data_IF_110077321473
#
_entry.id   IF_110077321473
#
_cell.length_a   1.000
_cell.length_b   1.000
_cell.length_c   1.000
_cell.angle_alpha   90.00
_cell.angle_beta   90.00
_cell.angle_gamma   90.00
#
_symmetry.space_group_name_H-M   'P 1'
#
loop_
_entity.id
_entity.type
_entity.pdbx_description
1 polymer ?
#
# COMPACT_ATOMS: atom_id res chain seq x y z
N UNK A 1 8.58 -14.05 2.51
CA UNK A 1 8.63 -12.69 2.88
C UNK A 1 10.23 -11.89 2.69
N UNK A 2 11.13 -12.74 2.88
CA UNK A 2 12.23 -12.07 3.07
C UNK A 2 12.25 -11.48 1.66
N UNK A 3 12.54 -12.36 0.63
CA UNK A 3 12.97 -12.14 -1.00
C UNK A 3 12.50 -10.69 -1.52
N UNK A 4 11.06 -10.69 -1.35
CA UNK A 4 9.69 -9.26 -1.39
C UNK A 4 10.68 -8.25 -0.47
N UNK A 5 10.95 -8.22 0.62
CA UNK A 5 11.55 -7.01 1.63
C UNK A 5 13.03 -6.83 0.70
N UNK A 6 13.56 -7.63 0.68
CA UNK A 6 14.97 -7.16 -0.11
C UNK A 6 14.18 -6.39 -1.18
N UNK A 7 13.93 -7.17 -2.21
CA UNK A 7 13.51 -6.88 -3.23
C UNK A 7 12.36 -4.92 -3.24
N UNK A 8 12.11 -4.89 -2.66
CA UNK A 8 11.47 -3.03 -2.24
C UNK A 8 12.58 -2.64 -1.85
N UNK A 9 13.12 -3.03 -0.75
CA UNK A 9 14.68 -2.37 -0.33
C UNK A 9 14.80 -1.82 -1.76
N UNK A 10 15.36 -2.74 -2.38
CA UNK A 10 15.95 -2.19 -3.17
C UNK A 10 15.28 -1.44 -4.53
N UNK A 11 14.20 -2.19 -5.11
CA UNK A 11 13.26 -1.11 -5.76
C UNK A 11 12.79 0.50 -5.34
N UNK A 12 13.42 1.06 -4.16
CA UNK A 12 13.26 1.80 -3.36
C UNK A 12 13.93 3.16 -3.43
N UNK A 13 15.26 2.37 -3.97
CA UNK A 13 16.42 3.43 -5.24
C UNK A 13 15.66 4.06 -6.50
N UNK A 14 15.06 3.23 -6.86
CA UNK A 14 14.36 3.38 -8.13
C UNK A 14 13.34 4.40 -8.29
N UNK A 15 12.77 4.96 -9.26
CA UNK A 15 11.30 5.81 -9.28
C UNK A 15 10.67 5.09 -9.54
N UNK A 16 9.82 4.24 -8.96
CA UNK A 16 9.41 3.18 -8.98
C UNK A 16 8.39 2.83 -7.63
N UNK A 17 6.88 2.78 -7.90
CA UNK A 17 6.23 2.89 -7.07
C UNK A 17 5.08 1.84 -6.93
N UNK A 18 5.00 0.98 -5.79
CA UNK A 18 4.06 -0.37 -6.16
C UNK A 18 2.95 -0.30 -5.32
N UNK A 19 1.33 -0.48 -6.26
CA UNK A 19 0.50 -0.88 -5.23
C UNK A 19 0.30 -2.45 -5.28
N UNK A 20 -0.21 -3.01 -4.16
CA UNK A 20 -0.55 -4.04 -3.66
C UNK A 20 -1.86 -3.96 -3.65
N UNK A 21 -2.64 -4.72 -4.47
CA UNK A 21 -4.18 -4.84 -4.16
C UNK A 21 -4.91 -6.23 -3.82
N UNK A 22 -4.98 -6.45 -2.71
CA UNK A 22 -5.75 -7.54 -2.31
C UNK A 22 -7.04 -7.68 -2.27
N UNK A 23 -7.46 -9.59 -3.24
CA UNK A 23 -8.44 -9.87 -3.20
C UNK A 23 -9.27 -10.61 -2.90
N UNK A 24 -10.68 -11.03 -2.26
CA UNK A 24 -10.93 -12.07 -1.71
C UNK A 24 -10.93 -11.99 0.10
N UNK A 25 -11.35 -12.99 0.67
CA UNK A 25 -11.43 -13.30 2.21
C UNK A 25 -10.04 -13.96 2.64
N UNK A 26 -9.24 -13.57 2.09
CA UNK A 26 -7.79 -14.17 2.74
C UNK A 26 -7.35 -13.52 3.90
N UNK A 27 -6.11 -13.82 4.75
CA UNK A 27 -5.62 -12.98 5.42
C UNK A 27 -4.47 -12.15 4.70
N UNK A 28 -4.64 -10.70 5.03
CA UNK A 28 -3.61 -9.74 4.23
C UNK A 28 -2.28 -9.05 5.92
N UNK A 29 -2.60 -9.30 6.96
CA UNK A 29 -1.59 -9.31 7.80
C UNK A 29 -0.15 -9.00 7.34
N UNK A 30 0.51 -9.72 6.15
CA UNK A 30 1.38 -10.03 6.03
C UNK A 30 1.93 -8.51 4.90
N UNK A 31 0.73 -8.34 4.65
CA UNK A 31 0.82 -7.31 3.01
C UNK A 31 0.59 -5.30 3.86
N UNK A 32 0.14 -5.99 5.05
CA UNK A 32 0.42 -4.72 5.89
C UNK A 32 1.39 -3.86 6.13
N UNK A 33 2.20 -5.42 6.86
CA UNK A 33 3.29 -5.19 7.08
C UNK A 33 4.43 -4.72 5.80
N UNK A 34 4.21 -4.64 4.47
CA UNK A 34 4.66 -4.33 3.50
C UNK A 34 4.49 -2.67 3.22
N UNK A 35 3.49 -2.25 3.92
CA UNK A 35 3.17 -0.87 3.60
C UNK A 35 3.62 0.17 4.95
N UNK A 36 4.00 1.12 4.47
CA UNK A 36 5.37 2.09 4.88
C UNK A 36 4.58 2.94 5.52
N UNK A 37 3.13 2.92 5.90
CA UNK A 37 3.04 3.30 6.81
C UNK A 37 2.70 3.09 8.49
N UNK A 38 3.00 1.64 8.57
CA UNK A 38 2.99 1.33 9.70
C UNK A 38 4.74 1.42 10.36
N UNK A 39 5.28 1.93 9.63
CA UNK A 39 7.19 1.88 10.09
C UNK A 39 8.12 1.75 8.62
N UNK A 40 9.68 2.25 9.14
CA UNK A 40 10.33 1.92 8.21
C UNK A 40 10.40 0.20 7.86
N UNK A 41 10.28 -0.42 6.90
CA UNK A 41 10.29 -1.75 6.35
C UNK A 41 11.74 -1.89 6.35
N UNK A 42 12.30 -2.94 6.75
CA UNK A 42 13.99 -3.39 6.67
C UNK A 42 13.92 -4.59 6.00
N UNK A 43 15.07 -4.63 4.66
CA UNK A 43 15.75 -6.02 4.11
C UNK A 43 16.29 -7.34 5.78
N UNK A 44 16.06 -8.04 5.49
CA UNK A 44 16.48 -8.82 6.29
C UNK A 44 18.18 -9.17 6.61
N UNK A 45 18.28 -8.02 5.85
CA UNK A 45 19.95 -7.35 6.16
C UNK A 45 19.93 -6.54 7.33
N UNK A 46 18.69 -5.85 7.89
CA UNK A 46 18.39 -4.69 8.46
C UNK A 46 18.52 -3.52 7.82
N UNK A 47 18.53 -3.40 6.44
CA UNK A 47 18.68 -2.18 5.64
C UNK A 47 17.36 -1.71 5.67
N UNK A 48 16.98 -0.60 5.75
CA UNK A 48 15.93 0.35 5.50
C UNK A 48 15.56 0.55 4.36
N UNK A 49 14.15 1.08 3.65
CA UNK A 49 13.85 1.42 2.62
C UNK A 49 14.36 2.95 2.91
N UNK A 50 14.65 3.22 1.37
CA UNK A 50 15.02 5.20 1.59
C UNK A 50 13.84 5.94 1.07
N UNK A 51 12.47 5.33 0.57
CA UNK A 51 11.69 6.38 0.90
C UNK A 51 10.81 5.12 0.75
N UNK A 52 9.13 5.12 1.23
CA UNK A 52 8.10 4.44 0.85
C UNK A 52 8.01 4.40 -0.39
N UNK A 53 7.33 3.39 -0.67
CA UNK A 53 6.91 2.77 -2.57
C UNK A 53 6.28 2.06 -2.72
N UNK A 54 5.71 1.23 -1.30
CA UNK A 54 4.96 -0.09 -1.58
C UNK A 54 3.16 0.88 -0.47
N UNK A 55 2.24 0.72 -1.28
CA UNK A 55 1.02 0.67 -0.56
C UNK A 55 -0.23 -0.51 -0.31
N UNK A 56 -0.66 -0.84 0.10
CA UNK A 56 -1.35 -1.97 0.69
C UNK A 56 -3.15 -1.59 0.09
N UNK A 57 -3.62 -2.22 -0.14
CA UNK A 57 -4.68 -1.45 -1.00
C UNK A 57 -5.61 -2.97 -0.50
N UNK A 58 -6.50 -3.54 0.60
CA UNK A 58 -7.80 -4.47 0.44
C UNK A 58 -9.05 -4.02 -0.52
N UNK A 59 -9.10 -4.96 -1.17
CA UNK A 59 -9.97 -4.35 -2.44
C UNK A 59 -11.38 -4.48 -1.56
N UNK A 60 -11.48 -5.60 -0.64
CA UNK A 60 -13.03 -5.77 -0.21
C UNK A 60 -13.39 -4.91 0.83
N UNK A 61 -12.36 -3.86 1.50
CA UNK A 61 -13.39 -2.30 1.77
C UNK A 61 -13.78 -1.18 0.88
N UNK A 62 -13.46 -1.72 -0.57
CA UNK A 62 -13.84 -0.57 -1.63
C UNK A 62 -15.24 -1.46 -2.10
N UNK A 63 -15.62 -2.55 -1.42
CA UNK A 63 -16.96 -2.86 -1.91
C UNK A 63 -17.83 -2.22 -1.28
N UNK A 64 -17.97 -1.03 -0.41
CA UNK A 64 -18.48 -0.71 0.43
C UNK A 64 -18.79 1.13 0.41
N UNK A 65 -17.69 1.36 -0.78
CA UNK A 65 -17.97 2.73 -1.21
C UNK A 65 -19.65 2.92 -1.23
N UNK A 66 -20.36 3.24 -0.65
CA UNK A 66 -21.96 2.91 -1.04
C UNK A 66 -22.11 4.05 -1.89
N UNK A 67 -22.78 3.90 -3.05
CA UNK A 67 -23.56 4.53 -4.06
C UNK A 67 -23.39 6.73 -3.18
N UNK A 68 -23.97 6.09 -1.84
CA UNK A 68 -24.25 7.46 -1.13
C UNK A 68 -22.97 8.12 -1.22
N UNK A 69 -21.80 7.98 -1.78
CA UNK A 69 -20.66 8.74 -1.04
C UNK A 69 -20.52 9.06 -2.77
N UNK A 70 -21.03 8.57 -3.94
CA UNK A 70 -20.87 9.46 -4.95
C UNK A 70 -21.62 10.74 -5.10
N UNK A 71 -22.10 11.38 -4.07
CA UNK A 71 -23.51 11.84 -4.37
C UNK A 71 -22.49 13.46 -3.92
N UNK A 72 -21.63 13.66 -3.17
CA UNK A 72 -20.38 14.68 -3.23
C UNK A 72 -19.28 14.14 -3.75
N UNK A 73 -19.09 14.11 -5.04
CA UNK A 73 -18.06 13.94 -6.05
C UNK A 73 -16.40 14.13 -5.24
N UNK A 74 -16.41 14.78 -4.18
CA UNK A 74 -15.29 15.21 -3.97
C UNK A 74 -14.62 14.10 -2.62
N UNK A 75 -15.27 13.44 -1.64
CA UNK A 75 -15.10 12.54 -0.83
C UNK A 75 -14.30 11.64 -0.87
N UNK A 76 -15.00 10.74 -2.04
CA UNK A 76 -14.23 9.53 -2.86
C UNK A 76 -13.27 9.46 -3.29
N UNK A 77 -12.98 10.90 -4.08
CA UNK A 77 -11.93 11.36 -5.30
C UNK A 77 -10.82 11.08 -4.29
N UNK A 78 -11.08 12.24 -2.76
CA UNK A 78 -10.23 12.74 -1.75
C UNK A 78 -9.67 11.38 -1.42
N UNK A 79 -10.38 10.48 -0.54
CA UNK A 79 -10.00 9.10 0.12
C UNK A 79 -9.43 8.21 -0.42
N UNK A 80 -8.98 8.32 -2.00
CA UNK A 80 -8.50 7.31 -3.12
C UNK A 80 -7.23 8.73 -3.18
N UNK A 81 -7.32 9.57 -3.77
CA UNK A 81 -5.95 10.17 -3.80
C UNK A 81 -4.97 10.56 -2.63
N UNK A 82 -5.67 10.61 -1.38
CA UNK A 82 -4.72 10.87 -0.07
C UNK A 82 -3.97 8.85 -0.25
N UNK A 83 -4.54 8.23 -0.36
CA UNK A 83 -4.02 6.91 -0.08
C UNK A 83 -2.81 6.51 -1.92
N UNK A 84 -2.83 7.33 -2.49
CA UNK A 84 -2.35 6.76 -3.99
C UNK A 84 -1.46 8.39 -4.48
N UNK A 85 -1.78 9.32 -2.89
CA UNK A 85 -0.46 10.60 -3.38
C UNK A 85 0.81 10.16 -2.74
N UNK A 86 1.19 9.31 -2.02
CA UNK A 86 2.38 8.96 -0.96
C UNK A 86 3.30 8.07 -2.10
N UNK A 87 3.31 7.64 -3.22
CA UNK A 87 3.96 6.46 -3.92
C UNK A 87 4.49 7.39 -5.47
#
# INVERSE_FOLDING_TARGET
MADTREAIVHASHLPMSVIIVGVGNADFTDMQILDGDDGILRSPKGEPVLRDIVQFVPFKDFKHVSASLLTTGTDVLDAYDTKFSNV
#
